data_IF_666056813656
#
_entry.id   IF_666056813656
#
_cell.length_a   1.000
_cell.length_b   1.000
_cell.length_c   1.000
_cell.angle_alpha   90.00
_cell.angle_beta   90.00
_cell.angle_gamma   90.00
#
_symmetry.space_group_name_H-M   'P 1'
#
loop_
_entity.id
_entity.type
_entity.pdbx_description
1 polymer ?
#
# COMPACT_ATOMS: atom_id res chain seq x y z
N UNK A 1 -39.08 35.84 -22.86
CA UNK A 1 -38.14 36.33 -21.63
C UNK A 1 -37.79 34.87 -21.26
N UNK A 2 -36.98 34.12 -22.07
CA UNK A 2 -36.06 32.95 -21.80
C UNK A 2 -34.96 33.31 -20.54
N UNK A 3 -34.93 32.31 -19.31
CA UNK A 3 -34.41 32.56 -18.40
C UNK A 3 -33.84 31.53 -18.58
N UNK A 4 -32.18 31.43 -18.86
CA UNK A 4 -31.59 29.72 -18.78
C UNK A 4 -30.93 29.89 -17.92
N UNK A 5 -31.34 28.99 -16.83
CA UNK A 5 -30.95 28.80 -15.49
C UNK A 5 -29.59 27.52 -16.02
N UNK A 6 -28.51 28.37 -15.63
CA UNK A 6 -27.34 27.52 -16.15
C UNK A 6 -27.49 26.55 -14.37
N UNK A 7 -27.22 25.29 -14.55
CA UNK A 7 -27.38 24.23 -13.72
C UNK A 7 -25.96 24.18 -13.59
N UNK A 8 -25.29 25.06 -12.82
CA UNK A 8 -23.68 24.26 -12.48
C UNK A 8 -23.88 23.46 -11.89
N UNK A 9 -24.02 22.33 -12.35
CA UNK A 9 -23.32 20.77 -12.10
C UNK A 9 -21.96 21.12 -11.12
N UNK A 10 -21.89 20.87 -9.94
CA UNK A 10 -20.65 20.59 -8.91
C UNK A 10 -19.80 19.72 -9.59
N UNK A 11 -19.37 19.92 -10.52
CA UNK A 11 -18.47 18.87 -11.41
C UNK A 11 -16.71 18.46 -10.22
N UNK A 12 -16.87 17.54 -9.59
CA UNK A 12 -15.91 17.03 -8.72
C UNK A 12 -14.89 16.71 -9.19
N UNK A 13 -13.59 18.04 -8.92
CA UNK A 13 -12.56 17.67 -9.87
C UNK A 13 -11.59 16.24 -9.77
N UNK A 14 -11.06 15.62 -10.69
CA UNK A 14 -10.54 14.44 -10.64
C UNK A 14 -9.19 14.32 -10.09
N UNK A 15 -9.30 13.25 -9.01
CA UNK A 15 -8.11 13.58 -8.03
C UNK A 15 -6.58 13.40 -8.89
N UNK A 16 -5.78 14.38 -8.19
CA UNK A 16 -4.50 14.53 -8.73
C UNK A 16 -3.76 13.23 -8.72
N UNK A 17 -3.02 12.33 -9.52
CA UNK A 17 -2.41 11.04 -9.07
C UNK A 17 -0.98 11.01 -9.71
N UNK A 18 -0.49 10.83 -8.83
CA UNK A 18 1.23 10.38 -9.19
C UNK A 18 1.73 8.78 -8.54
N UNK A 19 1.84 8.49 -9.72
CA UNK A 19 2.23 6.72 -9.77
C UNK A 19 3.56 6.50 -10.35
N UNK A 20 4.26 5.55 -9.82
CA UNK A 20 5.67 5.08 -9.95
C UNK A 20 6.33 3.56 -9.27
N UNK A 21 7.04 2.81 -10.01
CA UNK A 21 6.96 1.32 -9.93
C UNK A 21 8.53 1.58 -9.35
N UNK A 22 9.06 0.27 -8.45
CA UNK A 22 10.58 0.01 -8.16
C UNK A 22 11.06 -1.66 -8.33
N UNK A 23 12.00 -1.83 -8.37
CA UNK A 23 12.50 -3.19 -8.19
C UNK A 23 12.38 -3.19 -6.77
N UNK A 24 11.85 -4.07 -6.23
CA UNK A 24 11.82 -5.13 -4.70
C UNK A 24 13.18 -5.08 -3.98
N UNK A 25 14.11 -3.69 -3.65
CA UNK A 25 14.97 -3.76 -3.32
C UNK A 25 14.98 -2.58 -2.42
N UNK A 26 15.20 -3.05 -0.90
CA UNK A 26 15.50 -2.11 0.31
C UNK A 26 16.21 -0.49 -0.24
N UNK A 27 16.77 -0.66 -0.91
CA UNK A 27 17.59 0.75 -1.39
C UNK A 27 16.51 1.63 -1.83
N UNK A 28 15.35 0.82 -2.83
CA UNK A 28 14.34 2.13 -3.72
C UNK A 28 13.21 2.52 -2.24
N UNK A 29 13.12 1.99 -1.20
CA UNK A 29 12.27 2.24 -0.31
C UNK A 29 12.50 3.64 0.22
N UNK A 30 13.99 3.81 0.22
CA UNK A 30 14.91 5.23 1.02
C UNK A 30 13.94 6.51 0.08
N UNK A 31 14.01 6.10 -1.41
CA UNK A 31 13.15 7.13 -2.22
C UNK A 31 12.09 7.33 -2.13
N UNK A 32 11.44 5.97 -2.40
CA UNK A 32 9.95 6.31 -2.04
C UNK A 32 9.15 7.31 -0.73
N UNK A 33 10.02 6.75 0.44
CA UNK A 33 10.03 7.27 1.69
C UNK A 33 9.80 9.66 0.86
N UNK A 34 10.87 9.49 0.19
CA UNK A 34 11.12 11.18 0.31
C UNK A 34 9.89 11.45 -0.93
N UNK A 35 9.61 10.67 -1.60
CA UNK A 35 8.93 10.95 -2.77
C UNK A 35 7.34 11.20 -2.41
N UNK A 36 7.21 10.55 -1.10
CA UNK A 36 5.63 10.47 -0.53
C UNK A 36 5.58 11.60 0.56
N UNK A 37 6.73 12.19 1.38
CA UNK A 37 7.18 13.65 1.96
C UNK A 37 6.66 14.18 0.84
N UNK A 38 7.72 14.64 -0.24
CA UNK A 38 7.32 15.82 -1.22
C UNK A 38 6.01 15.67 -1.42
N UNK A 39 5.23 14.60 -2.10
CA UNK A 39 4.06 15.05 -2.65
C UNK A 39 3.11 15.14 -1.92
N UNK A 40 3.39 15.07 -0.74
CA UNK A 40 2.75 14.93 1.10
C UNK A 40 2.09 16.79 1.14
N UNK A 41 3.49 17.06 1.06
CA UNK A 41 3.59 18.36 1.00
C UNK A 41 3.33 19.46 0.31
N UNK A 42 3.55 19.15 -0.98
CA UNK A 42 2.61 19.67 -2.12
C UNK A 42 1.10 19.60 -2.26
N UNK A 43 0.68 18.70 -2.02
CA UNK A 43 -0.60 18.65 -1.89
C UNK A 43 -1.21 19.25 -0.64
N UNK A 44 -0.54 19.83 0.47
CA UNK A 44 -0.76 20.42 1.64
C UNK A 44 -1.33 19.96 2.88
N UNK A 45 -0.59 18.46 3.15
CA UNK A 45 -0.86 17.56 4.25
C UNK A 45 -0.13 18.51 5.36
N UNK A 46 -0.38 18.91 6.59
CA UNK A 46 -0.17 19.68 7.82
C UNK A 46 1.45 19.28 7.75
N UNK A 47 2.14 20.00 8.05
CA UNK A 47 3.65 19.84 8.29
C UNK A 47 4.08 19.23 9.47
N UNK A 48 3.47 18.74 10.27
CA UNK A 48 3.66 18.26 11.19
C UNK A 48 3.03 16.20 11.05
N UNK A 49 2.53 16.08 10.25
CA UNK A 49 1.90 14.70 9.94
C UNK A 49 2.67 14.33 8.42
N UNK A 50 3.91 15.15 8.17
CA UNK A 50 4.79 14.57 6.83
C UNK A 50 6.15 13.45 7.46
N UNK A 51 6.10 13.42 8.53
CA UNK A 51 6.90 12.32 8.87
C UNK A 51 5.87 10.99 9.50
N UNK A 52 5.02 11.17 9.55
CA UNK A 52 4.01 10.34 9.56
C UNK A 52 3.92 9.30 8.19
N UNK A 53 3.88 10.14 7.41
CA UNK A 53 3.44 10.21 5.85
C UNK A 53 4.92 9.24 5.06
N UNK A 54 5.82 10.09 5.68
CA UNK A 54 7.28 9.16 5.45
C UNK A 54 7.67 7.51 6.18
N UNK A 55 7.31 7.72 7.34
CA UNK A 55 7.29 6.83 8.17
C UNK A 55 6.26 5.39 7.39
N UNK A 56 5.45 5.85 7.86
CA UNK A 56 4.03 5.02 6.69
C UNK A 56 4.34 4.43 5.87
N UNK A 57 4.59 5.14 4.37
CA UNK A 57 5.22 4.89 3.00
C UNK A 57 6.16 4.12 3.33
N UNK A 58 7.31 4.42 3.97
CA UNK A 58 8.27 3.41 4.40
C UNK A 58 8.11 2.08 4.71
N UNK A 59 7.43 2.04 5.98
CA UNK A 59 7.00 0.66 6.23
C UNK A 59 6.37 -0.45 5.46
N UNK A 60 4.97 0.24 4.93
CA UNK A 60 4.55 -0.52 3.86
C UNK A 60 5.18 -0.68 2.64
N UNK A 61 6.26 -0.26 2.30
CA UNK A 61 6.98 -0.16 1.37
C UNK A 61 8.18 -1.40 1.45
N UNK A 62 8.36 -1.56 2.65
CA UNK A 62 9.54 -2.25 3.13
C UNK A 62 9.07 -3.57 3.39
N UNK A 63 7.69 -3.68 3.92
CA UNK A 63 6.57 -4.96 3.70
C UNK A 63 6.49 -5.78 2.13
N UNK A 64 6.40 -4.81 1.52
CA UNK A 64 6.10 -5.45 -0.11
C UNK A 64 7.40 -6.01 -0.70
N UNK A 65 9.10 -5.29 -0.38
CA UNK A 65 9.77 -5.47 -0.69
C UNK A 65 10.61 -6.95 -0.10
N UNK A 66 9.99 -6.97 1.35
CA UNK A 66 10.14 -8.71 1.96
C UNK A 66 9.53 -9.69 1.50
N UNK A 67 8.09 -9.21 1.65
CA UNK A 67 6.86 -10.45 0.42
C UNK A 67 7.82 -10.82 -0.91
N UNK A 68 8.34 -9.87 -1.52
CA UNK A 68 8.73 -10.09 -2.58
C UNK A 68 10.22 -11.24 -2.82
N UNK A 69 10.86 -10.66 -2.04
CA UNK A 69 12.25 -11.21 -1.55
C UNK A 69 11.89 -12.75 -0.73
N UNK A 70 10.80 -12.54 -0.16
CA UNK A 70 10.59 -14.41 0.62
C UNK A 70 10.40 -15.25 -0.32
N UNK A 71 9.59 -14.32 -1.52
CA UNK A 71 8.64 -15.70 -2.49
C UNK A 71 9.98 -15.49 -3.86
N UNK A 72 10.82 -15.03 -3.79
CA UNK A 72 12.21 -15.07 -4.80
C UNK A 72 11.02 -14.04 -5.80
N UNK A 73 10.38 -13.10 -5.89
CA UNK A 73 9.57 -12.70 -7.00
C UNK A 73 10.32 -11.45 -7.46
N UNK A 74 10.11 -10.80 -8.76
CA UNK A 74 11.12 -9.68 -9.31
C UNK A 74 9.86 -8.93 -9.92
N UNK A 75 8.96 -9.18 -9.63
CA UNK A 75 7.35 -8.06 -9.79
C UNK A 75 8.06 -6.89 -9.36
N UNK A 76 7.64 -5.29 -9.89
CA UNK A 76 7.45 -4.31 -9.33
C UNK A 76 6.99 -3.99 -8.54
N UNK A 77 7.54 -3.60 -7.15
CA UNK A 77 6.47 -2.48 -6.03
C UNK A 77 5.81 -1.55 -6.88
N UNK A 78 4.27 -0.93 -6.73
CA UNK A 78 4.05 0.01 -7.34
C UNK A 78 3.27 1.22 -6.16
N UNK A 79 3.75 2.26 -6.34
CA UNK A 79 3.05 3.07 -5.93
C UNK A 79 1.57 4.28 -6.26
N UNK A 80 0.96 4.70 -5.25
CA UNK A 80 0.38 5.44 -5.96
C UNK A 80 0.15 6.34 -5.19
N UNK A 81 -0.10 7.29 -5.16
CA UNK A 81 -0.45 8.69 -4.21
C UNK A 81 -1.65 9.38 -5.23
N UNK A 82 -2.92 9.42 -4.37
CA UNK A 82 -3.78 10.54 -5.05
C UNK A 82 -4.49 11.59 -3.83
N UNK A 83 -4.43 12.69 -4.49
CA UNK A 83 -4.67 13.98 -3.72
C UNK A 83 -6.14 14.38 -4.33
N UNK A 84 -6.94 14.24 -3.63
CA UNK A 84 -8.51 14.47 -3.43
C UNK A 84 -9.13 15.29 -2.30
N UNK A 85 -9.83 14.42 -1.52
CA UNK A 85 -10.80 15.37 -0.38
C UNK A 85 -9.58 14.95 0.29
N UNK A 86 -8.84 14.26 0.21
CA UNK A 86 -7.81 13.69 1.34
C UNK A 86 -6.23 13.51 0.43
N UNK A 87 -5.08 13.23 0.94
CA UNK A 87 -4.20 12.75 0.74
C UNK A 87 -4.33 11.26 0.65
N UNK A 88 -3.70 10.29 -0.01
CA UNK A 88 -4.20 9.00 0.16
C UNK A 88 -2.98 8.11 -0.58
N UNK A 89 -2.25 7.48 0.02
CA UNK A 89 -1.13 6.35 -0.25
C UNK A 89 -1.79 4.85 -0.71
N UNK A 90 -1.28 4.17 -1.88
CA UNK A 90 -1.54 2.76 -2.24
C UNK A 90 -0.36 2.33 -2.67
N UNK A 91 0.44 0.83 -2.13
CA UNK A 91 1.72 -0.11 -2.26
C UNK A 91 0.31 -0.71 -2.37
N UNK A 92 1.21 -1.78 -3.47
CA UNK A 92 0.79 -2.65 -4.14
C UNK A 92 1.99 -3.76 -4.07
N UNK A 93 1.94 -4.75 -3.58
CA UNK A 93 3.37 -5.41 -4.04
C UNK A 93 2.31 -6.92 -4.60
N UNK A 94 2.76 -7.60 -6.21
CA UNK A 94 2.22 -8.60 -6.14
C UNK A 94 2.35 -10.16 -5.95
N UNK A 95 3.46 -9.86 -4.61
CA UNK A 95 3.60 -11.42 -4.04
C UNK A 95 2.49 -11.94 -3.58
N UNK A 96 1.77 -12.90 -4.54
CA UNK A 96 0.60 -13.62 -4.06
C UNK A 96 0.69 -14.56 -2.90
N UNK A 97 -0.43 -14.37 -2.19
CA UNK A 97 -0.16 -15.62 -1.19
C UNK A 97 -0.53 -16.60 -1.37
N UNK A 98 0.44 -17.62 -1.25
CA UNK A 98 0.80 -19.14 -1.35
C UNK A 98 -1.00 -19.53 -0.90
N UNK A 99 -1.22 -19.60 0.39
CA UNK A 99 -2.63 -19.90 0.63
C UNK A 99 -3.86 -19.75 0.27
N UNK A 100 -3.62 -18.40 -1.01
CA UNK A 100 -5.15 -18.54 -1.69
C UNK A 100 -4.88 -19.42 -2.88
N UNK A 101 -4.75 -20.18 -3.47
CA UNK A 101 -4.47 -20.88 -4.29
C UNK A 101 -5.75 -21.90 -4.10
N UNK A 102 -6.24 -21.69 -5.11
CA UNK A 102 -7.76 -22.99 -4.49
C UNK A 102 -7.11 -24.21 -6.00
N UNK A 103 -6.59 -25.37 -5.84
CA UNK A 103 -5.91 -26.66 -6.41
C UNK A 103 -5.36 -26.27 -7.50
N UNK A 104 -4.03 -25.71 -7.38
CA UNK A 104 -3.05 -26.18 -8.37
C UNK A 104 -2.37 -27.31 -8.19
N UNK A 105 -1.99 -28.27 -8.78
CA UNK A 105 -1.28 -29.60 -8.94
C UNK A 105 -0.44 -29.40 -8.56
N UNK A 106 -0.34 -30.35 -7.94
CA UNK A 106 1.03 -31.16 -7.32
C UNK A 106 1.50 -31.42 -8.46
N UNK A 107 2.91 -30.74 -9.16
CA UNK A 107 4.08 -31.37 -9.90
C UNK A 107 4.62 -32.32 -9.06
N UNK A 108 4.45 -33.68 -10.23
CA UNK A 108 4.98 -34.88 -9.66
C UNK A 108 6.29 -34.93 -8.50
N UNK A 109 6.49 -35.66 -8.07
CA UNK A 109 7.42 -35.37 -6.37
C UNK A 109 8.63 -36.25 -7.30
N UNK A 110 9.71 -36.10 -7.49
CA UNK A 110 11.29 -36.69 -7.71
C UNK A 110 11.31 -37.44 -6.32
N UNK A 111 11.05 -38.82 -5.84
CA UNK A 111 11.28 -39.68 -4.83
C UNK A 111 12.89 -39.17 -4.46
N UNK A 112 13.13 -38.72 -3.41
CA UNK A 112 15.36 -38.54 -3.31
C UNK A 112 15.88 -37.74 -2.80
N UNK A 113 15.30 -36.98 -1.26
CA UNK A 113 16.11 -36.32 -0.71
C UNK A 113 15.32 -36.41 1.20
N UNK A 114 16.41 -36.85 2.10
CA UNK A 114 15.75 -36.42 3.30
C UNK A 114 15.17 -35.26 3.90
N UNK A 115 13.78 -35.26 4.01
CA UNK A 115 13.57 -33.75 4.46
C UNK A 115 13.60 -33.75 6.13
N UNK A 116 14.63 -33.00 6.62
CA UNK A 116 14.85 -32.50 7.67
C UNK A 116 13.57 -31.12 7.92
N UNK A 117 13.19 -31.73 8.87
CA UNK A 117 12.14 -30.46 9.59
C UNK A 117 12.51 -29.00 9.78
N UNK A 118 12.40 -27.98 8.96
CA UNK A 118 12.47 -26.44 8.82
C UNK A 118 11.67 -25.63 8.50
N UNK A 119 10.86 -26.47 7.89
CA UNK A 119 9.73 -25.37 6.94
C UNK A 119 8.66 -24.37 8.10
N UNK A 120 8.45 -25.39 8.57
CA UNK A 120 7.11 -24.95 9.54
C UNK A 120 7.66 -23.46 10.65
N UNK A 121 8.65 -23.55 11.38
CA UNK A 121 9.47 -22.45 12.23
C UNK A 121 9.05 -21.17 11.40
N UNK A 122 10.19 -21.15 9.95
CA UNK A 122 10.27 -20.05 8.86
C UNK A 122 8.47 -19.26 8.58
N UNK A 123 7.84 -20.34 8.21
CA UNK A 123 6.65 -19.58 8.29
C UNK A 123 5.48 -18.85 9.43
N UNK A 124 6.03 -18.99 10.33
CA UNK A 124 5.37 -18.52 11.65
C UNK A 124 6.08 -17.04 12.17
N UNK A 125 6.88 -17.24 12.12
CA UNK A 125 8.13 -16.31 12.11
C UNK A 125 7.66 -14.65 10.98
N UNK A 126 7.53 -15.55 9.75
CA UNK A 126 7.43 -14.64 8.69
C UNK A 126 5.77 -14.04 8.71
N UNK A 127 4.98 -14.65 9.02
CA UNK A 127 3.49 -13.85 9.56
C UNK A 127 3.42 -13.06 10.30
N UNK A 128 3.96 -13.56 11.61
CA UNK A 128 4.70 -12.84 12.86
C UNK A 128 4.76 -11.18 12.53
N UNK A 129 5.52 -11.38 11.63
CA UNK A 129 6.40 -9.71 11.14
C UNK A 129 5.87 -9.19 10.43
N UNK A 130 4.55 -9.81 9.38
CA UNK A 130 3.74 -9.23 8.81
C UNK A 130 2.92 -8.61 9.39
N UNK A 131 1.80 -9.25 10.28
CA UNK A 131 1.04 -9.22 11.57
C UNK A 131 1.87 -7.62 12.47
N UNK A 132 2.84 -7.74 12.79
CA UNK A 132 3.41 -6.65 13.15
C UNK A 132 3.26 -5.41 12.52
N UNK A 133 3.89 -5.69 11.47
CA UNK A 133 3.90 -4.56 10.49
C UNK A 133 2.28 -3.73 10.18
N UNK A 134 1.97 -4.25 10.21
CA UNK A 134 0.64 -3.49 10.05
C UNK A 134 0.01 -3.45 11.48
N UNK A 135 0.39 -3.71 12.62
CA UNK A 135 0.12 -3.20 13.89
C UNK A 135 0.72 -1.90 13.72
N UNK A 136 2.11 -1.58 13.57
CA UNK A 136 2.31 -0.59 13.53
C UNK A 136 1.87 0.60 12.67
N UNK A 137 2.08 0.06 11.63
CA UNK A 137 1.36 1.06 10.33
C UNK A 137 0.20 1.58 10.84
N UNK A 138 -1.20 0.99 11.37
CA UNK A 138 -2.35 0.86 12.09
C UNK A 138 -2.10 1.97 13.41
N UNK A 139 -1.01 1.91 14.29
CA UNK A 139 -0.47 3.17 15.16
C UNK A 139 -0.26 4.65 14.68
N UNK A 140 0.38 4.45 13.60
CA UNK A 140 1.12 5.19 13.06
C UNK A 140 -0.27 6.19 11.49
N UNK A 141 -1.35 5.68 11.53
CA UNK A 141 -1.92 6.35 10.25
C UNK A 141 -3.10 5.85 10.92
N UNK A 142 -4.53 7.07 10.91
CA UNK A 142 -5.99 7.15 11.91
C UNK A 142 -6.83 6.13 10.52
N UNK A 143 -6.25 6.01 9.51
CA UNK A 143 -7.22 5.14 8.09
C UNK A 143 -6.31 4.45 7.54
N UNK A 144 -6.55 2.82 8.05
CA UNK A 144 -5.37 2.09 7.09
C UNK A 144 -6.47 0.93 6.57
N UNK A 145 -6.43 0.88 5.65
CA UNK A 145 -7.27 -0.51 4.49
C UNK A 145 -5.89 -1.22 4.27
N UNK A 146 -6.07 -2.96 4.34
CA UNK A 146 -5.50 -3.51 3.47
C UNK A 146 -6.47 -4.30 2.64
N UNK A 147 -6.44 -4.35 1.28
CA UNK A 147 -7.07 -5.41 0.56
C UNK A 147 -6.31 -6.07 -0.20
N UNK A 148 -6.72 -7.40 -0.18
CA UNK A 148 -6.39 -8.43 -1.34
C UNK A 148 -6.59 -9.56 -0.78
N UNK A 149 -5.75 -11.11 -1.34
CA UNK A 149 -5.56 -10.77 -2.42
C UNK A 149 -6.59 -10.69 -3.95
N UNK A 150 -6.15 -9.28 -4.85
CA UNK A 150 -6.98 -9.14 -6.04
C UNK A 150 -6.60 -10.82 -6.64
N UNK A 151 -7.54 -10.47 -8.33
CA UNK A 151 -7.39 -11.56 -9.13
C UNK A 151 -6.06 -11.49 -9.62
N UNK A 152 -5.01 -10.82 -9.39
CA UNK A 152 -3.33 -11.24 -9.93
C UNK A 152 -2.53 -11.56 -8.98
N UNK A 153 -3.38 -11.74 -7.36
CA UNK A 153 -2.66 -12.34 -6.11
C UNK A 153 -1.88 -11.35 -5.92
N UNK A 154 -2.45 -9.73 -5.94
CA UNK A 154 -1.50 -8.86 -5.19
C UNK A 154 -2.39 -8.09 -3.37
N UNK A 155 -1.32 -7.53 -2.76
CA UNK A 155 -1.74 -6.76 -1.93
C UNK A 155 -1.69 -5.49 -1.95
N UNK A 156 -2.69 -4.70 -1.23
CA UNK A 156 -2.68 -3.18 -1.59
C UNK A 156 -3.01 -2.85 0.34
N UNK A 157 -1.96 -1.77 0.49
CA UNK A 157 -2.00 -1.23 1.79
C UNK A 157 -2.44 0.71 1.15
N UNK A 158 -3.32 0.12 1.61
CA UNK A 158 -3.84 2.27 1.27
C UNK A 158 -3.53 2.54 3.19
N UNK A 159 -3.37 4.25 2.60
CA UNK A 159 -3.29 5.16 4.12
C UNK A 159 -3.56 6.31 3.73
N UNK A 160 -4.33 6.81 4.37
CA UNK A 160 -4.97 8.45 3.99
C UNK A 160 -4.91 9.30 5.16
N UNK A 161 -4.49 10.77 4.90
CA UNK A 161 -4.73 12.03 5.78
C UNK A 161 -5.48 12.88 5.25
N UNK A 162 -5.78 13.70 5.67
CA UNK A 162 -6.60 15.01 6.19
C UNK A 162 -5.92 16.11 5.30
N UNK A 163 -6.41 16.76 4.47
CA UNK A 163 -6.11 17.59 3.68
C UNK A 163 -6.82 19.43 4.56
N UNK A 164 -6.22 20.34 4.28
CA UNK A 164 -7.18 21.61 4.65
C UNK A 164 -7.77 21.54 4.20
N UNK A 165 -9.28 22.07 4.63
CA UNK A 165 -10.46 22.23 4.03
C UNK A 165 -11.06 21.21 3.97
N UNK A 166 -10.52 19.64 3.93
CA UNK A 166 -11.87 18.70 3.64
C UNK A 166 -12.70 18.12 5.64
N UNK A 167 -12.19 19.14 6.59
CA UNK A 167 -12.59 19.08 7.51
C UNK A 167 -13.94 19.87 7.56
N UNK A 168 -15.53 19.39 8.15
CA UNK A 168 -16.51 19.40 8.58
C UNK A 168 -17.05 20.70 8.05
N UNK A 169 -18.19 20.09 7.50
CA UNK A 169 -19.26 20.49 7.70
C UNK A 169 -20.15 19.84 8.97
N UNK A 170 -20.14 20.31 10.35
CA UNK A 170 -20.06 20.24 11.29
C UNK A 170 -21.46 20.89 11.51
N UNK A 171 -22.26 20.40 10.76
CA UNK A 171 -24.42 20.92 10.90
C UNK A 171 -24.58 21.00 12.68
N UNK A 172 -25.03 22.24 12.95
CA UNK A 172 -24.96 23.10 14.63
C UNK A 172 -26.73 22.78 14.14
#
# INVERSE_FOLDING_TARGET
MNGSKHDRAGGRAEPVTVRFAFTPAAAYVRAARLVAADVAAHAGVATGLLDEVRQAVGEACTRAVLRHRDRGLEDLVRVEFSIGDRFVAKITDNAQDLRARPNGRVGAAVPGGDARASDHDTIEEDTLSEEITLIVLGGLVEDLVVTGPDADGGTTVSMSWPLPGSGSSTDH
#
